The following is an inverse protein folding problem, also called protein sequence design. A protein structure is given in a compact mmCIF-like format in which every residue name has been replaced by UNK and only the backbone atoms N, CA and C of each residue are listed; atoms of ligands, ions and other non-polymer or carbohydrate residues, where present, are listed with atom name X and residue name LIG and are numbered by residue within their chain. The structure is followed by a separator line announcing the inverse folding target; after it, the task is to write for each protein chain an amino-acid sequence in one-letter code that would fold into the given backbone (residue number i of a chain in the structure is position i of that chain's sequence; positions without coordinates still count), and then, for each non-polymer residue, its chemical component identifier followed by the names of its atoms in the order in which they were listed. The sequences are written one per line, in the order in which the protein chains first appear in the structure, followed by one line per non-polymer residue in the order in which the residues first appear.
data_IF_432018306551
#
_entry.id   IF_432018306551
#
_cell.length_a   1.000
_cell.length_b   1.000
_cell.length_c   1.000
_cell.angle_alpha   90.00
_cell.angle_beta   90.00
_cell.angle_gamma   90.00
#
_symmetry.space_group_name_H-M   'P 1'
#
loop_
_entity.id
_entity.type
_entity.pdbx_description
1 polymer ?
#
# COMPACT_ATOMS: atom_id res chain seq x y z
N UNK A 1 13.43 5.21 19.84
CA UNK A 1 14.46 3.83 19.27
C UNK A 1 13.92 4.40 17.51
N UNK A 2 15.16 4.27 16.98
CA UNK A 2 15.18 3.83 15.20
C UNK A 2 14.91 3.03 15.11
N UNK A 3 14.39 2.32 14.53
CA UNK A 3 14.14 0.84 13.66
C UNK A 3 15.20 1.16 12.45
N UNK A 4 15.72 -0.22 11.94
CA UNK A 4 16.53 -0.09 10.65
C UNK A 4 15.47 0.11 9.56
N UNK A 5 15.72 0.33 8.66
CA UNK A 5 15.16 0.66 7.06
C UNK A 5 14.50 -0.79 6.72
N UNK A 6 14.76 -1.57 7.01
CA UNK A 6 13.89 -3.22 6.60
C UNK A 6 12.49 -3.14 7.65
N UNK A 7 13.07 -2.91 9.10
CA UNK A 7 12.11 -2.95 10.52
C UNK A 7 11.51 -2.33 10.02
N UNK A 8 11.55 -0.61 10.13
CA UNK A 8 10.60 0.47 9.60
C UNK A 8 9.49 0.15 8.94
N UNK A 9 10.28 -0.48 7.16
CA UNK A 9 9.22 -0.81 5.96
C UNK A 9 8.14 -1.85 6.50
N UNK A 10 8.59 -3.30 7.05
CA UNK A 10 8.59 -3.63 7.50
C UNK A 10 7.17 -3.75 8.39
N UNK A 11 7.67 -2.96 9.49
CA UNK A 11 6.42 -2.47 10.23
C UNK A 11 5.33 -1.82 10.20
N UNK A 12 5.66 -1.03 8.90
CA UNK A 12 4.68 0.07 8.16
C UNK A 12 3.79 -0.62 7.27
N UNK A 13 3.94 -1.67 6.39
CA UNK A 13 3.43 -2.62 6.16
C UNK A 13 2.38 -3.51 7.00
N UNK A 14 2.90 -3.72 8.04
CA UNK A 14 1.99 -4.69 8.67
C UNK A 14 0.61 -3.62 9.57
N UNK A 15 1.42 -2.04 9.78
CA UNK A 15 0.22 -1.08 10.37
C UNK A 15 -0.71 -0.70 8.89
N UNK A 16 -0.23 -0.90 7.91
CA UNK A 16 -1.11 -0.84 6.68
C UNK A 16 -2.27 -1.74 6.65
N UNK A 17 -1.54 -2.70 6.38
CA UNK A 17 -2.59 -4.13 6.74
C UNK A 17 -3.60 -4.14 7.38
N UNK A 18 -3.61 -3.69 9.09
CA UNK A 18 -4.57 -4.08 9.56
C UNK A 18 -5.26 -3.08 9.66
N UNK A 19 -4.36 -1.22 9.28
CA UNK A 19 -5.77 -0.45 9.15
C UNK A 19 -6.66 -0.88 8.13
N UNK A 20 -6.41 -1.32 6.69
CA UNK A 20 -7.27 -1.65 5.95
C UNK A 20 -8.15 -2.92 5.97
N UNK A 21 -7.91 -3.96 6.86
CA UNK A 21 -8.74 -4.81 7.44
C UNK A 21 -9.75 -4.25 8.37
N UNK A 22 -8.89 -3.40 9.50
CA UNK A 22 -10.27 -2.66 10.50
C UNK A 22 -11.35 -1.70 9.04
N UNK A 23 -11.05 -1.43 8.36
CA UNK A 23 -11.55 -0.70 7.14
C UNK A 23 -12.68 -1.68 6.54
N UNK A 24 -12.61 -3.25 6.73
CA UNK A 24 -13.76 -3.97 6.08
C UNK A 24 -12.66 -4.99 4.89
N UNK A 25 -11.56 -4.21 4.53
CA UNK A 25 -10.90 -4.69 3.13
C UNK A 25 -10.09 -6.06 4.13
N UNK A 26 -10.49 -7.10 2.68
CA UNK A 26 -9.22 -8.43 3.50
C UNK A 26 -8.00 -8.32 2.35
N UNK A 27 -7.22 -8.95 3.27
CA UNK A 27 -5.46 -8.90 2.61
C UNK A 27 -5.62 -9.89 1.59
N UNK A 28 -5.58 -9.74 0.45
CA UNK A 28 -5.28 -10.69 -0.89
C UNK A 28 -3.99 -10.94 -0.77
N UNK A 29 -2.92 -9.67 -1.07
CA UNK A 29 -1.51 -10.37 -1.02
C UNK A 29 -0.78 -9.22 -0.48
N UNK A 30 0.41 -9.98 0.12
CA UNK A 30 1.18 -8.89 1.13
C UNK A 30 2.68 -8.80 0.02
N UNK A 31 2.96 -7.39 0.05
CA UNK A 31 4.39 -7.71 -0.77
C UNK A 31 4.21 -8.79 -1.74
N UNK A 32 3.53 -8.41 -3.02
CA UNK A 32 3.07 -9.21 -3.79
C UNK A 32 4.99 -8.53 -4.76
N UNK A 33 5.04 -9.62 -5.95
CA UNK A 33 6.74 -9.95 -6.33
C UNK A 33 6.06 -10.43 -7.46
N UNK A 34 6.67 -9.79 -9.23
CA UNK A 34 6.94 -10.76 -9.92
C UNK A 34 7.82 -10.21 -10.92
N UNK A 35 7.93 -10.96 -12.02
CA UNK A 35 8.94 -10.08 -13.21
C UNK A 35 9.33 -8.89 -13.60
N UNK A 36 7.66 -8.36 -13.42
CA UNK A 36 7.73 -7.02 -14.04
C UNK A 36 7.36 -5.75 -12.68
N UNK A 37 7.28 -6.08 -11.60
CA UNK A 37 7.03 -5.00 -10.53
C UNK A 37 6.87 -5.82 -9.55
N UNK A 38 6.56 -5.15 -7.95
CA UNK A 38 6.16 -5.29 -7.05
C UNK A 38 5.07 -4.67 -6.88
N UNK A 39 3.70 -5.07 -5.50
CA UNK A 39 2.81 -4.32 -5.13
C UNK A 39 2.83 -4.71 -3.47
N UNK A 40 3.14 -3.27 -2.91
CA UNK A 40 2.96 -3.82 -1.36
C UNK A 40 1.44 -4.45 -0.59
N UNK A 41 0.63 -3.95 -1.12
CA UNK A 41 -0.60 -4.79 -0.92
C UNK A 41 -1.83 -4.71 -1.70
N UNK A 42 -2.19 -5.71 -2.05
CA UNK A 42 -3.45 -5.94 -2.59
C UNK A 42 -4.79 -6.32 -1.61
N UNK A 43 -5.37 -5.89 -1.67
CA UNK A 43 -6.68 -6.05 -0.84
C UNK A 43 -8.11 -6.00 -1.35
N UNK A 44 -8.99 -6.55 -0.97
CA UNK A 44 -10.70 -6.08 -1.27
C UNK A 44 -11.53 -6.04 -0.62
N UNK A 45 -12.49 -5.01 -0.72
CA UNK A 45 -13.86 -5.39 -0.13
C UNK A 45 -14.71 -5.58 -1.12
N UNK A 46 -16.44 -5.37 -1.13
CA UNK A 46 -17.55 -6.00 -2.24
C UNK A 46 -16.99 -5.02 -3.42
N UNK A 47 -17.10 -5.90 -4.22
CA UNK A 47 -16.73 -4.96 -5.47
C UNK A 47 -15.85 -4.40 -5.55
N UNK A 48 -14.85 -4.11 -4.88
CA UNK A 48 -13.46 -3.30 -4.89
C UNK A 48 -12.22 -4.03 -4.98
N UNK A 49 -11.32 -3.94 -5.30
CA UNK A 49 -10.18 -4.38 -5.21
C UNK A 49 -9.12 -3.48 -5.51
N UNK A 50 -8.22 -2.89 -4.58
CA UNK A 50 -7.24 -1.64 -4.25
C UNK A 50 -5.76 -2.49 -4.53
N UNK A 51 -4.60 -1.51 -5.31
CA UNK A 51 -3.43 -2.01 -5.30
C UNK A 51 -2.82 -0.66 -4.71
N UNK A 52 -2.37 -1.17 -3.56
CA UNK A 52 -1.77 -0.08 -2.82
C UNK A 52 -0.46 0.01 -2.37
N UNK A 53 0.63 1.17 -2.56
CA UNK A 53 1.35 1.13 -2.23
C UNK A 53 1.62 2.05 -0.62
N UNK A 54 2.35 1.22 0.05
CA UNK A 54 2.41 2.27 1.80
C UNK A 54 3.75 2.65 1.74
N UNK A 55 3.93 3.98 2.11
CA UNK A 55 5.19 4.95 2.14
C UNK A 55 5.05 5.08 3.84
N UNK A 56 6.20 4.72 4.40
CA UNK A 56 6.05 5.10 5.71
C UNK A 56 7.47 6.02 5.91
N UNK A 57 7.30 6.85 6.68
CA UNK A 57 8.33 8.34 7.11
C UNK A 57 8.38 8.45 8.53
N UNK A 58 9.51 9.50 8.74
CA UNK A 58 8.93 10.15 10.26
C UNK A 58 8.57 11.17 9.97
N UNK A 59 7.79 12.14 11.16
CA UNK A 59 7.34 12.84 10.93
C UNK A 59 8.29 13.95 11.11
N UNK A 60 8.42 15.22 10.02
CA UNK A 60 9.88 16.19 10.61
C UNK A 60 8.57 17.13 10.96
N UNK A 61 9.15 17.58 11.62
CA UNK A 61 8.69 18.60 12.46
C UNK A 61 8.43 20.19 12.05
N UNK A 62 8.47 20.02 10.54
CA UNK A 62 8.11 20.76 9.79
C UNK A 62 6.93 21.09 8.52
N UNK A 63 6.42 19.95 8.78
CA UNK A 63 5.17 19.59 8.23
C UNK A 63 5.42 19.46 6.54
N UNK A 64 6.89 19.00 6.02
CA UNK A 64 6.28 18.44 4.49
C UNK A 64 6.11 18.33 4.04
N UNK A 65 5.23 18.28 2.98
CA UNK A 65 4.31 17.15 2.04
C UNK A 65 4.88 16.08 1.96
N UNK A 66 3.65 14.94 1.69
CA UNK A 66 4.25 13.68 1.03
C UNK A 66 4.52 13.83 -0.29
N UNK A 67 5.43 12.97 -0.58
CA UNK A 67 5.87 12.64 -1.95
C UNK A 67 5.30 12.42 -2.65
N UNK A 68 4.86 13.02 -3.78
CA UNK A 68 3.73 12.63 -4.74
C UNK A 68 4.83 11.36 -5.28
N UNK A 69 4.03 10.25 -5.30
CA UNK A 69 3.95 9.05 -6.39
C UNK A 69 4.74 9.66 -7.63
N UNK A 70 5.81 9.17 -8.48
CA UNK A 70 6.25 9.53 -9.99
C UNK A 70 5.36 9.21 -10.77
N UNK A 71 6.04 9.24 -11.80
CA UNK A 71 5.06 8.87 -12.92
C UNK A 71 5.68 7.77 -13.62
N UNK A 72 7.17 7.33 -13.61
CA UNK A 72 7.75 5.98 -13.60
C UNK A 72 7.25 4.81 -12.65
N UNK A 73 7.03 5.18 -10.96
CA UNK A 73 6.65 4.40 -10.10
C UNK A 73 4.93 4.18 -10.30
N UNK A 74 4.32 5.04 -10.73
CA UNK A 74 2.81 4.74 -11.60
C UNK A 74 2.88 3.98 -12.37
N UNK A 75 4.09 4.13 -13.19
CA UNK A 75 3.76 3.00 -14.57
C UNK A 75 3.95 1.55 -14.31
N UNK A 76 5.06 1.25 -12.99
CA UNK A 76 5.51 0.16 -12.49
C UNK A 76 4.16 -0.41 -12.09
N UNK A 77 3.49 0.21 -11.13
CA UNK A 77 2.72 -0.48 -10.62
C UNK A 77 1.24 -0.75 -11.17
N UNK A 78 0.93 0.30 -11.87
CA UNK A 78 0.12 -0.11 -13.02
C UNK A 78 0.52 -1.70 -13.99
N UNK A 79 1.41 -1.94 -14.57
CA UNK A 79 1.84 -2.85 -15.07
C UNK A 79 2.16 -4.21 -14.61
N UNK A 80 2.42 -4.01 -13.02
CA UNK A 80 2.45 -4.96 -11.95
C UNK A 80 0.72 -5.43 -12.03
N UNK A 81 0.19 -4.55 -11.71
CA UNK A 81 -1.36 -5.21 -11.39
C UNK A 81 -1.82 -5.34 -12.73
N UNK A 82 -1.62 -5.30 -13.63
CA UNK A 82 -1.86 -6.32 -15.05
C UNK A 82 -1.49 -6.91 -15.18
N UNK A 83 -0.47 -7.19 -14.64
CA UNK A 83 0.34 -8.36 -14.38
C UNK A 83 -0.38 -9.46 -13.64
N UNK A 84 -0.65 -8.89 -12.44
CA UNK A 84 -1.83 -9.89 -11.52
C UNK A 84 -3.10 -10.07 -12.10
N UNK A 85 -3.60 -9.41 -12.49
CA UNK A 85 -4.99 -9.85 -12.73
C UNK A 85 -5.23 -10.68 -13.97
N UNK A 86 -3.93 -10.70 -15.10
CA UNK A 86 -3.98 -11.51 -16.20
C UNK A 86 -2.82 -12.90 -15.95
N UNK A 87 -2.15 -12.75 -15.41
CA UNK A 87 -1.01 -13.55 -15.38
C UNK A 87 -0.73 -14.45 -14.09
N UNK A 88 -0.78 -13.26 -13.13
CA UNK A 88 -0.50 -14.17 -11.69
C UNK A 88 -1.60 -14.54 -10.46
N UNK A 89 -2.81 -14.32 -11.25
CA UNK A 89 -3.24 -15.09 -10.03
C UNK A 89 -3.90 -16.44 -10.12
N UNK A 90 -3.89 -17.73 -9.87
CA UNK A 90 -4.38 -18.78 -9.38
C UNK A 90 -5.87 -18.86 -10.29
N UNK A 91 -6.95 -18.40 -9.93
CA UNK A 91 -7.95 -17.87 -10.59
C UNK A 91 -8.40 -17.23 -11.47
N UNK A 92 -8.34 -17.41 -12.74
CA UNK A 92 -8.75 -16.76 -13.75
C UNK A 92 -9.83 -15.79 -13.76
N UNK A 93 -9.82 -14.47 -14.12
CA UNK A 93 -11.13 -13.87 -13.89
C UNK A 93 -11.80 -13.49 -12.70
N UNK A 94 -11.26 -13.90 -11.56
CA UNK A 94 -11.81 -13.59 -10.39
C UNK A 94 -12.36 -12.09 -9.86
N UNK A 95 -12.15 -11.30 -10.68
CA UNK A 95 -12.15 -10.16 -10.57
C UNK A 95 -12.17 -9.38 -11.30
N UNK A 96 -13.12 -9.93 -12.35
CA UNK A 96 -13.53 -9.64 -13.64
C UNK A 96 -14.76 -8.20 -13.86
N UNK A 97 -15.53 -8.39 -12.25
CA UNK A 97 -16.33 -7.66 -12.17
C UNK A 97 -16.33 -6.61 -11.45
N UNK A 98 -15.15 -6.54 -10.53
CA UNK A 98 -14.62 -5.41 -9.86
C UNK A 98 -14.18 -4.30 -10.34
N UNK A 99 -14.52 -2.91 -9.52
CA UNK A 99 -13.83 -1.69 -9.88
C UNK A 99 -12.56 -1.99 -8.97
N UNK A 100 -11.66 -1.34 -9.99
CA UNK A 100 -9.54 -1.32 -9.78
C UNK A 100 -9.69 -0.39 -8.89
N UNK A 101 -8.59 0.15 -8.19
CA UNK A 101 -8.20 1.34 -7.82
C UNK A 101 -7.15 1.37 -7.14
N UNK A 102 -6.59 2.52 -7.39
CA UNK A 102 -4.84 2.36 -7.03
C UNK A 102 -4.99 3.58 -5.60
N UNK A 103 -4.27 3.13 -4.52
CA UNK A 103 -4.26 3.98 -3.05
C UNK A 103 -2.77 3.79 -2.67
N UNK A 104 -2.63 4.84 -2.03
CA UNK A 104 -1.59 4.89 -1.33
C UNK A 104 -1.89 5.10 -0.30
N UNK A 105 -0.96 4.68 0.95
CA UNK A 105 -0.96 5.20 2.50
C UNK A 105 0.02 5.24 3.03
N UNK A 106 0.05 6.34 3.57
CA UNK A 106 1.22 6.97 4.34
C UNK A 106 0.98 6.97 5.51
N UNK A 107 1.91 6.52 6.09
CA UNK A 107 2.20 6.37 7.60
C UNK A 107 3.15 7.39 8.49
N UNK A 108 3.02 8.50 9.37
CA UNK A 108 3.34 8.83 9.37
C UNK A 108 4.07 9.20 10.75
N UNK A 109 4.87 8.56 11.47
CA UNK A 109 5.74 8.27 12.93
C UNK A 109 6.33 9.46 13.45
N UNK A 110 5.33 9.59 14.14
CA UNK A 110 5.56 11.04 15.05
C UNK A 110 6.78 10.59 15.93
N UNK A 111 7.65 11.38 16.13
CA UNK A 111 9.32 10.96 16.39
C UNK A 111 9.32 11.00 17.87
N UNK A 112 8.13 10.77 18.41
CA UNK A 112 7.85 10.18 20.13
C UNK A 112 8.54 8.90 20.24
N UNK A 113 8.64 8.95 21.60
CA UNK A 113 9.55 7.17 22.50
C UNK A 113 8.26 6.66 22.34
N UNK A 114 7.00 6.91 21.87
CA UNK A 114 5.67 6.27 21.61
C UNK A 114 5.42 5.79 20.70
N UNK A 115 5.73 4.53 20.37
CA UNK A 115 5.09 3.45 18.90
C UNK A 115 3.73 3.84 19.11
N UNK A 116 2.76 4.35 19.39
CA UNK A 116 1.34 4.31 19.06
C UNK A 116 1.11 5.66 18.57
N UNK A 117 1.88 6.71 18.26
CA UNK A 117 1.48 7.74 17.51
C UNK A 117 1.84 7.55 16.10
N UNK A 118 1.27 7.47 15.71
CA UNK A 118 0.98 7.18 13.90
C UNK A 118 -0.09 7.43 13.40
N UNK A 119 -0.02 8.81 12.62
CA UNK A 119 -0.64 9.20 11.51
C UNK A 119 -1.08 8.37 10.72
N UNK A 120 -1.66 8.00 9.80
CA UNK A 120 -1.96 7.19 8.55
C UNK A 120 -3.17 8.61 7.99
N UNK A 121 -2.54 8.55 6.49
CA UNK A 121 -2.97 9.04 5.48
C UNK A 121 -2.99 8.44 4.47
N UNK A 122 -4.57 8.28 4.50
CA UNK A 122 -5.07 7.14 2.98
C UNK A 122 -5.31 7.80 1.79
N UNK A 123 -4.98 8.12 0.72
CA UNK A 123 -5.04 8.41 -0.42
C UNK A 123 -5.98 7.79 -1.51
N UNK A 124 -7.31 7.56 -1.55
CA UNK A 124 -8.08 7.02 -1.99
C UNK A 124 -7.67 7.63 -3.76
N UNK A 125 -7.71 6.43 -4.65
CA UNK A 125 -7.56 6.46 -5.70
C UNK A 125 -6.76 7.67 -6.57
N UNK A 126 -5.62 7.68 -6.05
CA UNK A 126 -4.24 8.36 -5.77
C UNK A 126 -3.55 8.21 -7.49
N UNK A 127 -3.85 7.27 -8.49
CA UNK A 127 -3.48 7.65 -9.81
C UNK A 127 -4.05 6.66 -10.60
#
# INVERSE_FOLDING_TARGET
MNYSTKEFGDKGEEIAARYLEEKGFVIVERNYRCKVGEIDLIAKAVGLLIFCEVKSRYSLLFGQPAEAVDKKKIRHIRRTASWYLTQGMRIKHLYDDYDIRFDVLELIFTGGSKDNEIKINHIENAF
#
